data_IF_099994463703
#
_entry.id   IF_099994463703
#
_cell.length_a   1.000
_cell.length_b   1.000
_cell.length_c   1.000
_cell.angle_alpha   90.00
_cell.angle_beta   90.00
_cell.angle_gamma   90.00
#
_symmetry.space_group_name_H-M   'P 1'
#
loop_
_entity.id
_entity.type
_entity.pdbx_description
1 polymer ?
#
# COMPACT_ATOMS: atom_id res chain seq x y z
N UNK A 1 -12.04 14.99 -25.69
CA UNK A 1 -10.80 14.24 -26.04
C UNK A 1 -9.36 14.29 -25.41
N UNK A 2 -8.98 13.23 -24.61
CA UNK A 2 -7.85 12.75 -23.61
C UNK A 2 -6.38 13.47 -24.71
N UNK A 3 -5.79 14.33 -24.69
CA UNK A 3 -4.66 15.06 -25.18
C UNK A 3 -3.72 13.70 -25.33
N UNK A 4 -2.54 14.32 -26.19
CA UNK A 4 -1.41 12.94 -25.74
C UNK A 4 -0.38 13.58 -25.29
N UNK A 5 0.51 13.01 -24.94
CA UNK A 5 1.79 13.60 -23.56
C UNK A 5 2.48 14.95 -24.72
N UNK A 6 2.59 14.71 -26.40
CA UNK A 6 3.17 16.00 -26.90
C UNK A 6 2.44 17.53 -26.72
N UNK A 7 1.12 16.64 -27.10
CA UNK A 7 -0.17 17.98 -27.35
C UNK A 7 -0.04 18.85 -25.22
N UNK A 8 -0.68 17.92 -24.51
CA UNK A 8 0.32 18.06 -22.83
C UNK A 8 1.07 18.86 -22.83
N UNK A 9 2.37 18.62 -23.23
CA UNK A 9 3.70 18.90 -23.10
C UNK A 9 3.40 20.66 -23.76
N UNK A 10 3.15 20.83 -25.20
CA UNK A 10 2.59 22.12 -25.70
C UNK A 10 1.90 23.40 -25.04
N UNK A 11 1.06 21.65 -24.37
CA UNK A 11 -0.16 23.27 -23.78
C UNK A 11 0.54 24.05 -22.37
N UNK A 12 1.30 23.21 -21.48
CA UNK A 12 1.97 23.80 -20.91
C UNK A 12 2.62 24.56 -20.65
N UNK A 13 3.89 24.57 -21.85
CA UNK A 13 4.53 25.76 -22.46
C UNK A 13 3.81 27.14 -22.67
N UNK A 14 2.59 26.63 -23.35
CA UNK A 14 1.87 27.90 -23.50
C UNK A 14 1.36 28.83 -22.33
N UNK A 15 0.99 27.73 -21.71
CA UNK A 15 0.11 28.15 -20.12
C UNK A 15 1.83 29.10 -19.38
N UNK A 16 2.26 28.42 -19.36
CA UNK A 16 4.23 28.84 -18.70
C UNK A 16 4.34 30.42 -19.57
N UNK A 17 4.17 30.19 -20.59
CA UNK A 17 4.94 31.77 -21.30
C UNK A 17 3.84 32.38 -20.99
N UNK A 18 2.09 32.37 -20.79
CA UNK A 18 0.94 33.22 -19.94
C UNK A 18 1.19 33.36 -19.08
N UNK A 19 2.07 32.67 -17.94
CA UNK A 19 2.08 32.89 -17.05
C UNK A 19 3.28 34.17 -16.50
N UNK A 20 4.42 33.67 -17.30
CA UNK A 20 5.46 34.60 -17.62
C UNK A 20 5.07 36.09 -17.45
N UNK A 21 4.26 36.25 -18.89
CA UNK A 21 3.91 38.15 -19.11
C UNK A 21 2.59 38.07 -18.32
N UNK A 22 2.08 37.64 -17.41
CA UNK A 22 1.06 38.02 -16.75
C UNK A 22 2.15 38.40 -15.41
N UNK A 23 2.82 38.01 -14.83
CA UNK A 23 3.73 38.14 -13.76
C UNK A 23 5.00 39.29 -14.22
N UNK A 24 5.34 39.61 -15.55
CA UNK A 24 6.11 40.45 -15.45
C UNK A 24 6.06 41.04 -16.14
N UNK A 25 5.77 42.96 -16.06
CA UNK A 25 5.72 43.62 -16.88
C UNK A 25 6.85 44.62 -16.42
N UNK A 26 7.08 45.59 -17.81
CA UNK A 26 8.00 46.46 -17.63
C UNK A 26 7.48 47.79 -18.27
N UNK A 27 7.56 48.52 -17.17
CA UNK A 27 7.22 50.48 -17.19
C UNK A 27 7.65 51.14 -18.57
N UNK A 28 8.91 50.50 -19.48
CA UNK A 28 9.36 51.36 -20.13
C UNK A 28 8.74 50.05 -21.79
N UNK A 29 8.66 50.73 -22.72
CA UNK A 29 8.05 49.76 -24.16
C UNK A 29 9.42 48.73 -24.78
N UNK A 30 10.37 49.55 -24.79
CA UNK A 30 11.48 49.15 -24.99
C UNK A 30 11.90 47.65 -24.86
N UNK A 31 11.62 47.41 -23.07
CA UNK A 31 11.94 46.19 -22.26
C UNK A 31 11.23 45.16 -22.80
N UNK A 32 9.71 46.14 -22.58
CA UNK A 32 8.66 45.05 -22.78
C UNK A 32 8.45 44.34 -23.99
N UNK A 33 8.81 44.96 -24.84
CA UNK A 33 9.44 44.33 -26.12
C UNK A 33 10.65 43.47 -26.93
N UNK A 34 11.14 44.05 -25.99
CA UNK A 34 12.37 42.82 -25.89
C UNK A 34 12.19 41.51 -25.21
N UNK A 35 11.53 41.80 -23.86
CA UNK A 35 10.79 40.84 -22.94
C UNK A 35 10.51 39.26 -24.16
N UNK A 36 9.63 40.39 -24.90
CA UNK A 36 8.14 39.55 -25.32
C UNK A 36 8.95 38.80 -26.49
N UNK A 37 9.78 39.65 -27.17
CA UNK A 37 10.73 38.71 -28.27
C UNK A 37 11.61 37.57 -27.75
N UNK A 38 12.24 37.67 -26.61
CA UNK A 38 12.85 36.84 -25.59
C UNK A 38 12.15 35.42 -25.34
N UNK A 39 10.85 35.66 -24.44
CA UNK A 39 10.16 34.85 -24.28
C UNK A 39 9.70 34.26 -25.38
N UNK A 40 9.54 34.57 -26.68
CA UNK A 40 9.22 34.09 -27.73
C UNK A 40 10.25 33.00 -28.35
N UNK A 41 11.25 33.32 -28.52
CA UNK A 41 12.87 33.06 -29.39
C UNK A 41 12.81 31.78 -28.30
N UNK A 42 13.53 31.79 -26.94
CA UNK A 42 13.74 31.21 -26.09
C UNK A 42 13.11 29.59 -26.06
N UNK A 43 14.20 28.71 -25.56
CA UNK A 43 13.36 27.33 -25.54
C UNK A 43 13.51 27.01 -23.75
N UNK A 44 12.33 27.06 -23.67
CA UNK A 44 12.33 27.26 -21.70
C UNK A 44 12.11 25.71 -20.99
N UNK A 45 12.18 25.25 -22.00
CA UNK A 45 12.28 23.99 -21.08
C UNK A 45 12.98 22.59 -22.09
N UNK A 46 13.55 22.11 -21.94
CA UNK A 46 14.16 20.69 -22.86
C UNK A 46 13.01 19.31 -23.01
N UNK A 47 12.96 18.74 -24.07
CA UNK A 47 12.20 18.05 -24.25
C UNK A 47 10.82 18.32 -24.87
N UNK A 48 9.39 17.39 -25.06
CA UNK A 48 9.57 16.19 -24.24
C UNK A 48 10.95 15.11 -24.78
N UNK A 49 10.91 14.52 -23.47
CA UNK A 49 11.80 13.30 -23.67
C UNK A 49 10.78 11.58 -23.42
N UNK A 50 11.15 11.07 -24.61
CA UNK A 50 10.54 9.61 -24.52
C UNK A 50 11.35 8.70 -23.66
N UNK A 51 10.78 8.33 -22.78
CA UNK A 51 11.09 7.26 -22.29
C UNK A 51 10.30 5.84 -22.32
N UNK A 52 10.83 4.51 -22.32
CA UNK A 52 10.68 3.29 -22.54
C UNK A 52 10.41 2.41 -21.61
N UNK A 53 10.42 1.92 -20.47
CA UNK A 53 10.68 1.01 -19.54
C UNK A 53 10.08 -0.40 -20.19
N UNK A 54 11.01 -1.60 -20.23
CA UNK A 54 10.67 -2.88 -20.75
C UNK A 54 9.68 -3.10 -20.06
N UNK A 55 8.34 -3.92 -20.16
CA UNK A 55 7.68 -4.86 -19.90
C UNK A 55 8.61 -5.76 -18.71
N UNK A 56 7.21 -6.11 -17.60
CA UNK A 56 7.87 -7.05 -16.86
C UNK A 56 7.47 -8.12 -17.21
N UNK A 57 8.43 -9.07 -17.27
CA UNK A 57 8.48 -10.54 -17.28
C UNK A 57 7.42 -11.12 -16.74
N UNK A 58 6.21 -11.84 -17.00
CA UNK A 58 5.57 -12.35 -16.82
C UNK A 58 5.41 -14.03 -15.96
N UNK A 59 4.55 -14.14 -15.35
CA UNK A 59 4.77 -15.39 -14.59
C UNK A 59 3.68 -16.30 -14.93
N UNK A 60 3.76 -17.21 -13.80
CA UNK A 60 1.83 -18.05 -13.47
C UNK A 60 1.07 -16.75 -13.71
N UNK A 61 -0.12 -17.43 -13.42
CA UNK A 61 -1.57 -16.67 -12.53
C UNK A 61 -1.64 -17.58 -10.94
N UNK A 62 -2.46 -16.93 -9.83
CA UNK A 62 -2.48 -17.31 -9.07
C UNK A 62 -3.25 -18.66 -9.10
N UNK A 63 -4.40 -18.83 -9.65
CA UNK A 63 -5.39 -19.48 -10.17
C UNK A 63 -3.78 -21.15 -10.55
N UNK A 64 -3.20 -21.15 -11.09
CA UNK A 64 -1.98 -21.88 -11.64
C UNK A 64 -1.49 -22.19 -10.83
N UNK A 65 -0.79 -21.48 -9.85
CA UNK A 65 -0.55 -21.80 -8.44
C UNK A 65 -0.79 -22.37 -7.42
N UNK A 66 -2.34 -22.01 -7.36
CA UNK A 66 -3.14 -23.32 -6.49
C UNK A 66 -3.33 -24.22 -7.02
N UNK A 67 -3.62 -24.66 -8.40
CA UNK A 67 -3.74 -26.26 -9.09
C UNK A 67 -2.77 -27.15 -8.66
N UNK A 68 -1.31 -25.96 -8.35
CA UNK A 68 -0.21 -26.49 -7.86
C UNK A 68 0.40 -26.48 -6.68
N UNK A 69 -0.76 -26.46 -5.76
CA UNK A 69 -0.76 -26.37 -4.24
C UNK A 69 0.37 -25.59 -3.84
N UNK A 70 0.53 -24.62 -4.44
CA UNK A 70 1.73 -23.77 -4.06
C UNK A 70 1.07 -22.66 -2.93
N UNK A 71 0.21 -22.19 -3.72
CA UNK A 71 -0.85 -21.40 -2.92
C UNK A 71 -2.18 -22.12 -2.59
N UNK A 72 -2.61 -21.81 -1.08
CA UNK A 72 -3.88 -22.46 -0.69
C UNK A 72 -4.80 -21.93 -1.36
N UNK A 73 -6.20 -22.81 -1.74
CA UNK A 73 -7.11 -23.05 -2.57
C UNK A 73 -7.91 -21.99 -1.86
N UNK A 74 -8.09 -21.44 -0.85
CA UNK A 74 -8.98 -20.53 -0.23
C UNK A 74 -8.70 -19.31 -0.55
N UNK A 75 -7.41 -19.18 -1.10
CA UNK A 75 -7.49 -17.53 -1.92
C UNK A 75 -8.35 -17.29 -2.98
N UNK A 76 -8.94 -18.61 -3.08
CA UNK A 76 -10.18 -17.73 -4.24
C UNK A 76 -11.42 -17.16 -3.49
N UNK A 77 -11.34 -17.11 -2.15
CA UNK A 77 -12.27 -16.45 -1.53
C UNK A 77 -12.08 -15.41 -0.92
N UNK A 78 -10.90 -14.67 -1.48
CA UNK A 78 -10.18 -13.32 -1.24
C UNK A 78 -10.97 -12.31 -2.00
N UNK A 79 -11.54 -11.33 -1.36
CA UNK A 79 -12.22 -10.19 -2.27
C UNK A 79 -10.48 -9.64 -3.30
N UNK A 80 -11.43 -8.53 -4.46
CA UNK A 80 -10.64 -7.73 -5.30
C UNK A 80 -9.39 -8.73 -5.60
N UNK A 81 -9.61 -9.77 -5.72
CA UNK A 81 -7.85 -10.72 -6.25
C UNK A 81 -8.51 -10.79 -7.81
N UNK A 82 -7.44 -10.43 -8.46
CA UNK A 82 -8.05 -11.00 -9.96
C UNK A 82 -6.81 -12.68 -10.33
N UNK A 83 -7.67 -13.60 -9.91
CA UNK A 83 -6.51 -15.16 -9.88
C UNK A 83 -6.06 -15.67 -11.32
N UNK A 84 -6.91 -15.00 -12.62
CA UNK A 84 -6.38 -15.16 -13.42
C UNK A 84 -5.40 -14.61 -14.21
N UNK A 85 -5.28 -13.54 -13.45
CA UNK A 85 -4.25 -12.63 -13.83
C UNK A 85 -2.89 -13.10 -13.78
N UNK A 86 -1.80 -13.04 -15.12
CA UNK A 86 -0.55 -13.41 -15.05
C UNK A 86 -0.02 -12.86 -13.90
N UNK A 87 0.54 -13.08 -13.08
CA UNK A 87 1.78 -12.41 -11.99
C UNK A 87 3.01 -12.35 -13.01
N UNK A 88 3.72 -11.28 -12.07
CA UNK A 88 5.18 -10.73 -12.79
C UNK A 88 5.63 -12.12 -12.27
N UNK A 89 7.02 -12.14 -13.19
CA UNK A 89 7.69 -13.13 -12.40
C UNK A 89 8.42 -13.29 -11.29
N UNK A 90 8.88 -11.83 -10.39
CA UNK A 90 8.98 -11.27 -9.54
C UNK A 90 8.60 -11.86 -8.29
N UNK A 91 7.16 -11.88 -8.81
CA UNK A 91 6.34 -11.97 -7.77
C UNK A 91 6.09 -13.39 -7.47
N UNK A 92 5.87 -14.39 -8.48
CA UNK A 92 5.81 -15.57 -8.42
C UNK A 92 7.17 -15.89 -7.79
N UNK A 93 8.09 -16.13 -8.46
CA UNK A 93 9.38 -16.22 -7.40
C UNK A 93 9.11 -16.06 -6.01
N UNK A 94 8.73 -14.90 -5.58
CA UNK A 94 8.66 -14.29 -4.12
C UNK A 94 7.81 -15.36 -3.79
N UNK A 95 6.63 -15.81 -4.40
CA UNK A 95 5.60 -16.39 -3.25
C UNK A 95 6.16 -18.03 -2.89
N UNK A 96 7.14 -18.66 -4.19
CA UNK A 96 7.81 -19.97 -4.56
C UNK A 96 8.51 -19.95 -3.23
N UNK A 97 9.69 -19.16 -2.92
CA UNK A 97 10.66 -19.05 -2.40
C UNK A 97 10.39 -18.89 -0.57
N UNK A 98 8.94 -18.14 -0.83
CA UNK A 98 8.52 -17.75 0.55
C UNK A 98 7.90 -19.26 1.13
N UNK A 99 7.43 -20.05 0.72
CA UNK A 99 6.67 -21.46 0.34
C UNK A 99 7.73 -22.30 1.06
N UNK A 100 9.10 -22.23 0.09
CA UNK A 100 10.27 -23.37 0.80
C UNK A 100 10.84 -22.96 1.91
N UNK A 101 10.25 -21.75 2.91
CA UNK A 101 10.42 -20.54 4.04
C UNK A 101 12.35 -20.49 3.83
N UNK A 102 12.14 -19.42 2.73
CA UNK A 102 13.23 -18.89 2.71
C UNK A 102 12.75 -17.48 2.86
N UNK A 103 14.33 -16.83 3.23
CA UNK A 103 14.28 -14.75 3.14
C UNK A 103 14.40 -14.40 1.94
N UNK A 104 13.80 -13.54 1.38
CA UNK A 104 13.90 -12.65 0.08
C UNK A 104 14.30 -11.18 0.17
N UNK A 105 15.15 -10.66 -0.26
CA UNK A 105 14.56 -9.27 -0.64
C UNK A 105 14.51 -9.01 -2.09
N UNK A 106 13.54 -7.83 -2.39
CA UNK A 106 12.87 -7.96 -3.65
C UNK A 106 13.19 -6.16 -4.06
N UNK A 107 13.88 -5.98 -5.10
CA UNK A 107 14.25 -4.88 -5.51
C UNK A 107 13.80 -4.73 -7.05
N UNK A 108 12.62 -4.00 -7.38
CA UNK A 108 12.08 -3.72 -8.35
C UNK A 108 12.16 -2.59 -8.69
N UNK A 109 11.61 -2.15 -9.85
CA UNK A 109 11.17 -0.61 -10.10
C UNK A 109 9.72 -0.21 -9.61
N UNK A 110 9.43 1.20 -9.30
CA UNK A 110 7.62 2.02 -8.54
C UNK A 110 6.55 0.91 -10.01
N UNK A 111 5.55 0.56 -9.31
CA UNK A 111 4.26 -0.04 -9.93
C UNK A 111 4.74 -1.34 -9.98
N UNK A 112 5.71 -1.69 -9.89
CA UNK A 112 6.33 -3.17 -10.04
C UNK A 112 5.31 -4.01 -9.52
N UNK A 113 4.44 -3.87 -8.57
CA UNK A 113 3.74 -4.59 -7.69
C UNK A 113 4.70 -5.77 -6.27
N UNK A 114 5.31 -4.55 -5.33
CA UNK A 114 5.98 -5.38 -4.93
C UNK A 114 5.24 -5.93 -3.67
N UNK A 115 4.36 -4.85 -2.92
CA UNK A 115 3.47 -5.52 -2.08
C UNK A 115 2.77 -7.08 -2.27
N UNK A 116 2.34 -7.20 -3.20
CA UNK A 116 1.91 -8.72 -3.63
C UNK A 116 3.09 -10.21 -3.46
N UNK A 117 4.53 -9.31 -3.44
CA UNK A 117 5.55 -10.14 -3.41
C UNK A 117 5.82 -10.89 -1.64
N UNK A 118 4.89 -10.21 -1.05
CA UNK A 118 5.27 -10.35 0.78
C UNK A 118 3.83 -10.97 1.05
N UNK A 119 2.44 -9.82 0.30
CA UNK A 119 1.31 -10.08 1.16
C UNK A 119 0.46 -11.16 1.08
N UNK A 120 0.87 -11.99 -0.15
CA UNK A 120 0.46 -12.96 -1.06
C UNK A 120 1.05 -14.40 -0.28
N UNK A 121 2.11 -14.57 0.20
CA UNK A 121 2.60 -15.28 0.66
C UNK A 121 2.42 -15.17 2.09
N UNK A 122 2.59 -14.26 2.97
CA UNK A 122 2.20 -14.05 4.35
C UNK A 122 0.40 -14.56 4.21
N UNK A 123 -0.21 -14.18 3.54
CA UNK A 123 -1.88 -14.45 3.76
C UNK A 123 -1.70 -16.01 3.21
N UNK A 124 -0.90 -16.61 2.53
CA UNK A 124 -1.03 -18.26 2.16
C UNK A 124 -0.48 -19.16 3.21
N UNK A 125 0.63 -18.30 3.72
CA UNK A 125 1.04 -19.20 5.12
C UNK A 125 -0.23 -19.00 6.54
N UNK A 126 -0.92 -18.10 6.36
CA UNK A 126 -1.89 -17.79 7.52
C UNK A 126 -3.06 -18.26 7.32
N UNK A 127 -3.50 -18.74 6.17
CA UNK A 127 -4.66 -19.58 5.71
C UNK A 127 -4.37 -21.29 5.68
N UNK A 128 -2.82 -21.34 5.80
CA UNK A 128 -2.24 -22.90 6.20
C UNK A 128 -2.44 -23.46 7.21
N UNK A 129 -2.09 -22.43 7.89
CA UNK A 129 -2.02 -22.35 9.68
C UNK A 129 -3.47 -22.38 10.30
N UNK A 130 -4.30 -21.86 9.63
CA UNK A 130 -5.84 -21.90 9.95
C UNK A 130 -6.64 -23.16 9.97
N UNK A 131 -6.13 -23.74 8.52
CA UNK A 131 -6.79 -24.58 8.09
C UNK A 131 -5.52 -26.12 8.75
N UNK A 132 -4.87 -25.83 9.31
CA UNK A 132 -4.50 -27.19 10.28
C UNK A 132 -4.63 -26.72 11.60
N UNK A 133 -5.20 -25.79 11.82
CA UNK A 133 -6.54 -25.65 13.18
C UNK A 133 -5.98 -25.00 14.56
N UNK A 134 -4.62 -24.06 13.61
CA UNK A 134 -4.22 -22.83 14.80
C UNK A 134 -5.41 -21.50 14.41
N UNK A 135 -5.95 -21.71 15.61
CA UNK A 135 -6.97 -20.38 15.53
C UNK A 135 -6.77 -19.61 16.37
N UNK A 136 -5.58 -19.81 17.61
CA UNK A 136 -5.69 -18.83 18.32
C UNK A 136 -4.96 -17.27 17.95
N UNK A 137 -5.44 -15.96 18.74
CA UNK A 137 -4.76 -14.80 17.90
C UNK A 137 -2.86 -14.80 18.71
N UNK A 138 -2.73 -14.03 17.29
CA UNK A 138 -1.05 -13.95 17.81
C UNK A 138 -0.70 -13.13 16.03
N UNK A 139 0.47 -12.18 15.97
CA UNK A 139 0.88 -11.77 15.40
C UNK A 139 1.13 -12.93 14.68
N UNK A 140 1.29 -12.64 13.38
CA UNK A 140 2.06 -13.62 12.27
C UNK A 140 2.44 -12.65 11.39
N UNK A 141 2.64 -11.86 11.27
CA UNK A 141 3.39 -11.15 10.62
C UNK A 141 3.36 -9.45 11.02
N UNK A 142 4.72 -8.69 10.86
CA UNK A 142 4.80 -7.46 11.40
C UNK A 142 4.83 -6.95 10.02
N UNK A 143 4.39 -5.67 9.53
CA UNK A 143 5.11 -4.93 8.23
C UNK A 143 5.26 -3.33 9.15
N UNK A 144 6.54 -3.25 8.65
CA UNK A 144 7.43 -1.88 9.10
C UNK A 144 7.40 -0.76 7.73
N UNK A 145 6.64 0.10 8.06
CA UNK A 145 6.62 1.17 7.13
C UNK A 145 7.44 2.65 7.92
N UNK A 146 8.12 3.27 6.79
CA UNK A 146 8.51 4.19 7.45
C UNK A 146 7.43 5.60 7.65
N UNK A 147 6.30 5.48 7.29
CA UNK A 147 5.67 6.51 7.17
C UNK A 147 3.96 6.00 7.91
N UNK A 148 3.13 6.60 8.53
CA UNK A 148 1.95 6.26 8.69
C UNK A 148 0.73 6.39 7.46
N UNK A 149 1.28 7.20 6.62
CA UNK A 149 0.37 6.86 5.49
C UNK A 149 0.75 6.10 4.73
N UNK A 150 1.84 5.56 4.45
CA UNK A 150 1.80 3.88 3.72
C UNK A 150 0.86 3.16 4.33
N UNK A 151 1.02 3.23 5.51
CA UNK A 151 0.34 1.67 6.58
C UNK A 151 -1.27 1.86 6.16
N UNK A 152 -1.67 3.23 6.13
CA UNK A 152 -3.12 3.32 5.96
C UNK A 152 -3.40 2.72 4.03
N UNK A 153 -2.94 3.67 3.25
CA UNK A 153 -2.74 2.76 2.07
C UNK A 153 -3.36 1.26 2.02
N UNK A 154 -1.99 0.42 2.99
CA UNK A 154 -2.58 -1.28 3.18
C UNK A 154 -3.60 -1.99 3.84
N UNK A 155 -3.73 -0.98 4.84
CA UNK A 155 -5.11 -0.96 5.70
C UNK A 155 -6.38 -0.97 4.38
N UNK A 156 -6.38 0.06 4.02
CA UNK A 156 -7.50 0.29 2.73
C UNK A 156 -7.62 -0.79 2.19
N UNK A 157 -5.84 -1.33 1.85
CA UNK A 157 -6.48 -2.37 0.53
C UNK A 157 -6.62 -3.74 1.11
N UNK A 158 -6.39 -4.04 2.33
CA UNK A 158 -6.56 -4.99 3.03
C UNK A 158 -8.27 -5.49 3.50
N UNK A 159 -9.03 -4.21 3.55
CA UNK A 159 -10.25 -4.02 3.92
C UNK A 159 -10.84 -4.89 2.72
N UNK A 160 -10.37 -4.69 1.18
CA UNK A 160 -11.19 -4.88 0.34
C UNK A 160 -10.81 -6.63 -0.31
N UNK A 161 -9.14 -7.06 -0.09
CA UNK A 161 -8.97 -7.78 -0.12
C UNK A 161 -9.58 -9.36 0.88
N UNK A 162 -9.56 -8.87 2.14
CA UNK A 162 -9.98 -9.77 3.65
C UNK A 162 -11.78 -9.46 4.03
N UNK A 163 -12.23 -8.35 3.19
CA UNK A 163 -13.83 -8.42 3.58
C UNK A 163 -14.25 -9.74 2.95
N UNK A 164 -13.52 -10.86 2.93
CA UNK A 164 -14.31 -12.17 2.53
C UNK A 164 -13.87 -13.03 3.25
N UNK A 165 -12.92 -13.02 4.30
CA UNK A 165 -12.25 -13.94 4.62
C UNK A 165 -11.93 -13.74 6.51
N UNK A 166 -12.98 -13.07 6.93
CA UNK A 166 -13.10 -12.90 8.63
C UNK A 166 -11.57 -13.53 9.33
N UNK A 167 -11.47 -14.41 8.95
CA UNK A 167 -10.50 -15.58 9.75
C UNK A 167 -9.18 -14.58 10.09
N UNK A 168 -8.92 -14.02 9.10
CA UNK A 168 -7.36 -13.46 8.99
C UNK A 168 -7.99 -12.03 10.15
N UNK A 169 -7.36 -11.68 10.75
CA UNK A 169 -7.22 -10.50 11.46
C UNK A 169 -5.84 -9.46 11.57
N UNK A 170 -6.12 -8.24 11.02
CA UNK A 170 -5.10 -7.43 10.59
C UNK A 170 -5.39 -6.03 11.70
N UNK A 171 -4.71 -5.28 12.19
CA UNK A 171 -5.14 -4.09 12.23
C UNK A 171 -3.10 -2.76 12.35
N UNK A 172 -3.33 -1.80 12.37
CA UNK A 172 -2.64 -0.59 12.70
C UNK A 172 -2.16 -0.08 14.00
N UNK A 173 -1.04 -0.59 14.31
CA UNK A 173 -0.29 -0.01 15.71
C UNK A 173 0.65 0.97 15.31
N UNK A 174 0.09 2.70 15.53
CA UNK A 174 0.38 3.74 15.00
C UNK A 174 0.14 4.70 16.15
N UNK A 175 0.83 6.30 15.61
CA UNK A 175 0.80 7.31 16.46
C UNK A 175 -0.66 7.46 16.24
N UNK A 176 -1.51 7.57 15.34
CA UNK A 176 -2.58 7.69 15.20
C UNK A 176 -3.55 6.77 15.92
N UNK A 177 -3.61 5.39 16.12
CA UNK A 177 -4.45 4.76 16.68
C UNK A 177 -4.52 4.88 18.23
N UNK A 178 -6.45 4.97 18.04
CA UNK A 178 -6.98 5.30 19.14
C UNK A 178 -6.21 4.24 20.01
N UNK A 179 -6.36 4.87 21.81
CA UNK A 179 -6.27 3.28 22.75
C UNK A 179 -7.22 3.11 23.00
N UNK A 180 -8.66 3.57 22.66
CA UNK A 180 -10.03 2.67 23.00
C UNK A 180 -10.76 3.92 21.85
N UNK A 181 -12.22 3.29 22.02
CA UNK A 181 -13.29 3.97 21.34
C UNK A 181 -13.77 5.12 22.36
N UNK A 182 -13.38 6.45 21.75
CA UNK A 182 -13.62 7.59 22.38
C UNK A 182 -14.98 7.69 23.26
N UNK A 183 -15.29 8.32 24.65
CA UNK A 183 -16.93 8.41 25.22
C UNK A 183 -18.06 7.55 24.72
N UNK A 184 -17.51 6.38 24.87
CA UNK A 184 -18.52 5.30 24.96
C UNK A 184 -18.96 5.16 23.25
N UNK A 185 -18.11 5.39 22.59
CA UNK A 185 -18.10 5.49 21.13
C UNK A 185 -17.90 3.77 20.77
N UNK A 186 -18.94 3.28 19.61
CA UNK A 186 -18.93 2.11 18.92
C UNK A 186 -17.83 1.96 17.62
N UNK A 187 -17.52 1.27 17.40
CA UNK A 187 -17.11 0.68 15.77
C UNK A 187 -17.70 1.45 14.93
N UNK A 188 -18.80 1.69 14.92
CA UNK A 188 -19.79 2.21 14.10
C UNK A 188 -19.65 3.57 14.11
N UNK A 189 -19.73 4.52 15.08
CA UNK A 189 -19.07 5.52 14.84
C UNK A 189 -17.89 5.90 14.95
N UNK A 190 -16.71 5.29 14.98
CA UNK A 190 -15.87 5.23 14.43
C UNK A 190 -15.09 5.30 12.87
N UNK A 191 -15.73 4.30 12.53
CA UNK A 191 -15.89 4.15 10.90
C UNK A 191 -16.68 5.82 10.35
N UNK A 192 -17.77 6.10 11.08
CA UNK A 192 -18.76 7.25 10.59
C UNK A 192 -17.79 8.66 10.33
N UNK A 193 -16.82 8.69 11.77
CA UNK A 193 -15.86 9.72 11.91
C UNK A 193 -15.08 9.35 10.87
N UNK A 194 -14.54 8.51 10.45
CA UNK A 194 -13.14 8.65 9.41
C UNK A 194 -13.56 8.63 8.24
N UNK A 195 -14.94 8.18 8.09
CA UNK A 195 -15.43 8.15 6.38
C UNK A 195 -15.25 6.86 5.61
N UNK A 196 -15.15 5.73 6.95
CA UNK A 196 -14.97 4.58 6.23
C UNK A 196 -16.25 3.70 6.29
N UNK A 197 -16.77 3.64 4.94
CA UNK A 197 -18.34 3.07 4.47
C UNK A 197 -18.68 1.87 5.27
N UNK A 198 -17.72 0.79 5.54
CA UNK A 198 -18.28 -0.14 6.48
C UNK A 198 -16.71 -1.15 6.86
N UNK A 199 -16.66 -0.83 8.48
CA UNK A 199 -15.65 -1.51 9.22
C UNK A 199 -15.48 -3.28 9.11
N UNK A 200 -14.03 -4.11 8.56
CA UNK A 200 -15.03 -5.30 8.86
C UNK A 200 -14.48 -5.76 9.98
N UNK A 201 -15.47 -6.85 10.67
CA UNK A 201 -14.96 -7.72 11.77
C UNK A 201 -13.59 -8.01 12.14
N UNK A 202 -12.84 -8.56 11.16
CA UNK A 202 -11.86 -8.85 11.46
C UNK A 202 -10.59 -7.46 11.56
N UNK A 203 -10.92 -6.52 11.25
CA UNK A 203 -10.26 -5.20 11.80
C UNK A 203 -9.99 -4.64 12.68
N UNK A 204 -8.91 -4.52 13.60
CA UNK A 204 -8.96 -4.20 14.87
C UNK A 204 -8.46 -2.32 14.75
N UNK A 205 -8.86 -1.91 15.37
CA UNK A 205 -9.06 -0.54 15.23
C UNK A 205 -8.91 0.35 16.29
N UNK A 206 -8.35 -0.32 17.66
CA UNK A 206 -7.78 0.35 18.83
C UNK A 206 -6.74 -0.40 19.09
N UNK A 207 -5.83 0.35 20.40
CA UNK A 207 -4.75 -0.48 21.01
C UNK A 207 -5.21 -1.80 21.99
N UNK A 208 -6.38 -1.09 22.37
CA UNK A 208 -7.12 -2.08 23.16
C UNK A 208 -7.33 -3.21 23.17
N UNK A 209 -8.36 -3.27 21.37
CA UNK A 209 -8.72 -4.66 20.86
C UNK A 209 -7.04 -5.48 20.50
N UNK A 210 -6.42 -4.63 20.10
CA UNK A 210 -4.83 -5.66 19.78
C UNK A 210 -4.14 -5.82 20.61
N UNK A 211 -4.32 -5.19 22.14
CA UNK A 211 -3.90 -6.07 22.95
C UNK A 211 -4.66 -7.19 23.71
N UNK A 212 -5.75 -7.18 23.79
CA UNK A 212 -6.75 -8.61 24.23
C UNK A 212 -6.80 -9.46 23.07
N UNK A 213 -6.67 -9.04 22.06
CA UNK A 213 -7.04 -10.21 20.39
C UNK A 213 -5.44 -9.68 19.71
N UNK A 214 -4.15 -10.24 20.30
CA UNK A 214 -3.17 -9.91 19.03
C UNK A 214 -4.12 -10.29 17.30
N UNK A 215 -3.71 -9.32 16.09
CA UNK A 215 -3.87 -9.38 15.06
C UNK A 215 -3.23 -10.35 14.43
N UNK A 216 -3.61 -11.36 13.18
CA UNK A 216 -2.78 -12.29 12.39
C UNK A 216 -1.66 -11.33 11.76
N UNK A 217 -1.97 -10.32 11.26
CA UNK A 217 -1.36 -8.83 10.61
C UNK A 217 -0.83 -7.78 11.35
N UNK A 218 0.13 -7.09 12.00
CA UNK A 218 0.64 -6.33 12.47
C UNK A 218 0.81 -5.10 11.66
N UNK A 219 0.52 -3.93 11.49
CA UNK A 219 1.25 -2.61 10.39
C UNK A 219 1.51 -1.80 11.36
N UNK A 220 2.55 -1.37 11.32
CA UNK A 220 3.18 0.02 12.19
C UNK A 220 4.43 0.71 11.36
N UNK A 221 5.06 1.13 12.29
CA UNK A 221 6.14 2.28 11.74
C UNK A 221 6.87 1.80 12.76
N UNK A 222 8.39 2.11 12.23
CA UNK A 222 9.53 1.68 12.89
C UNK A 222 10.00 2.13 14.59
N UNK A 223 9.28 3.79 14.71
CA UNK A 223 9.05 4.14 15.64
C UNK A 223 8.29 3.69 16.75
N UNK A 224 7.25 3.57 15.85
CA UNK A 224 6.11 2.81 17.18
C UNK A 224 6.53 1.53 17.58
N UNK A 225 7.25 0.73 16.48
CA UNK A 225 7.66 -0.51 17.12
C UNK A 225 8.83 -0.06 18.46
N UNK A 226 9.27 0.75 17.92
CA UNK A 226 10.39 1.17 19.28
C UNK A 226 9.44 1.11 21.06
N UNK A 227 8.68 2.31 20.22
CA UNK A 227 7.44 2.60 21.78
C UNK A 227 7.08 1.28 22.19
N UNK A 228 6.69 0.25 21.38
CA UNK A 228 6.01 -0.89 21.73
C UNK A 228 6.45 -1.70 22.49
N UNK A 229 8.03 -2.05 22.15
CA UNK A 229 9.15 -2.70 22.69
C UNK A 229 9.46 -2.25 23.92
N UNK A 230 9.19 -1.05 24.49
CA UNK A 230 9.71 -0.33 25.48
C UNK A 230 8.69 -0.37 26.35
N UNK A 231 6.84 0.34 26.27
CA UNK A 231 6.09 -0.04 27.06
C UNK A 231 5.35 -1.32 27.45
N UNK A 232 5.31 -1.50 28.77
CA UNK A 232 4.89 -2.49 29.42
C UNK A 232 3.66 -2.92 29.09
N UNK A 233 2.72 -2.26 28.97
CA UNK A 233 1.23 -2.70 28.15
C UNK A 233 1.56 -3.03 27.08
N UNK A 234 2.34 -2.18 26.70
CA UNK A 234 2.11 -3.46 24.26
C UNK A 234 3.09 -4.90 24.96
N UNK A 235 4.19 -4.85 25.52
CA UNK A 235 4.56 -6.49 25.70
C UNK A 235 3.77 -7.80 25.10
N UNK A 236 2.62 -7.39 25.60
CA UNK A 236 1.75 -8.46 25.41
C UNK A 236 1.60 -8.86 23.98
N UNK A 237 1.92 -8.10 23.22
CA UNK A 237 1.70 -8.96 22.01
C UNK A 237 2.99 -9.09 21.13
N UNK A 238 4.17 -9.37 22.47
CA UNK A 238 5.30 -10.01 21.99
C UNK A 238 5.51 -10.78 22.38
N UNK A 239 4.74 -11.52 23.43
CA UNK A 239 4.59 -12.64 23.69
C UNK A 239 4.94 -13.82 23.12
N UNK A 240 5.58 -14.67 23.44
CA UNK A 240 5.78 -15.74 22.53
C UNK A 240 4.66 -16.95 22.40
N UNK A 241 3.75 -17.19 23.19
CA UNK A 241 2.04 -17.53 23.16
C UNK A 241 1.22 -16.75 22.04
N UNK A 242 2.00 -15.30 21.42
CA UNK A 242 1.54 -15.12 20.58
C UNK A 242 1.78 -14.58 19.46
N UNK A 243 3.21 -15.07 19.60
CA UNK A 243 4.13 -14.82 18.57
C UNK A 243 4.10 -16.43 17.44
#
# INVERSE_FOLDING_TARGET
>A
MRRTAVEKAEFIDKEYREYLRSSYSFGNDKYQDLYEKRLNEEELYKGPFLHMSMPFKKGRSLNQLIDKNIVDSDFRKLGNIHLNRTLYLHQEKSIVKIADKRNIVVTTGTGSGKTECFLYPIINEIMKEKRNGNKEPGIRAMFLYPMNALVNDQIDRLREILSSYPEITYGSFTGDTPENYKDGGTREKFAENNGIASLPDNELVTREEMRKNPPSLLFTNYSMLEYMLIRPKDSVLFNPENL
#
